data_IF_204679158667
#
_entry.id   IF_204679158667
#
_cell.length_a   1.000
_cell.length_b   1.000
_cell.length_c   1.000
_cell.angle_alpha   90.00
_cell.angle_beta   90.00
_cell.angle_gamma   90.00
#
_symmetry.space_group_name_H-M   'P 1'
#
loop_
_entity.id
_entity.type
_entity.pdbx_description
1 polymer ?
#
# COMPACT_ATOMS: atom_id res chain seq x y z
N UNK A 1 3.81 -20.94 18.98
CA UNK A 1 4.51 -20.51 18.11
C UNK A 1 4.25 -18.82 18.13
N UNK A 2 3.08 -18.45 18.58
CA UNK A 2 3.36 -16.54 19.18
C UNK A 2 4.25 -16.85 20.48
N UNK A 3 4.06 -17.34 21.38
CA UNK A 3 5.20 -17.02 22.69
C UNK A 3 6.59 -17.18 22.09
N UNK A 4 7.16 -17.88 21.12
CA UNK A 4 8.17 -17.97 20.42
C UNK A 4 9.00 -16.25 19.83
N UNK A 5 7.88 -15.66 19.21
CA UNK A 5 8.22 -14.45 18.67
C UNK A 5 7.33 -13.04 19.41
N UNK A 6 7.28 -13.83 20.41
CA UNK A 6 6.47 -12.27 21.31
C UNK A 6 7.70 -11.32 21.56
N UNK A 7 8.80 -11.26 21.48
CA UNK A 7 9.65 -10.31 21.98
C UNK A 7 10.32 -9.64 20.36
N UNK A 8 10.06 -8.60 20.01
CA UNK A 8 10.47 -7.90 18.49
C UNK A 8 11.86 -7.32 19.07
N UNK A 9 12.32 -7.84 17.72
CA UNK A 9 14.32 -8.02 17.63
C UNK A 9 14.39 -6.11 17.31
N UNK A 10 15.25 -5.88 17.80
CA UNK A 10 15.87 -4.18 18.08
C UNK A 10 16.97 -4.58 17.14
N UNK A 11 17.84 -5.69 16.22
CA UNK A 11 18.49 -5.47 15.47
C UNK A 11 18.98 -4.21 14.56
N UNK A 12 17.62 -4.12 13.82
CA UNK A 12 17.70 -2.87 13.15
C UNK A 12 16.83 -1.70 13.52
N UNK A 13 16.86 -1.37 14.91
CA UNK A 13 16.26 -0.37 15.26
C UNK A 13 16.72 1.45 14.90
N UNK A 14 17.67 1.04 15.40
CA UNK A 14 19.12 2.15 14.99
C UNK A 14 19.49 2.66 13.73
N UNK A 15 18.91 1.66 12.78
CA UNK A 15 18.96 1.67 11.49
C UNK A 15 17.56 2.62 10.80
N UNK A 16 16.56 1.88 11.55
CA UNK A 16 14.96 2.14 10.89
C UNK A 16 14.64 3.74 11.47
N UNK A 17 15.36 4.19 12.93
CA UNK A 17 15.65 5.77 13.08
C UNK A 17 16.49 6.53 12.35
N UNK A 18 17.26 6.01 11.98
CA UNK A 18 18.12 6.88 11.01
C UNK A 18 17.47 7.01 10.08
N UNK A 19 17.03 6.21 9.39
CA UNK A 19 16.28 6.68 8.01
C UNK A 19 15.20 7.67 8.14
N UNK A 20 14.22 7.41 9.21
CA UNK A 20 13.25 8.29 9.49
C UNK A 20 13.84 9.67 9.42
N UNK A 21 14.78 9.87 10.69
CA UNK A 21 15.49 11.11 10.42
C UNK A 21 16.20 11.83 9.53
N UNK A 22 16.27 11.08 8.81
CA UNK A 22 17.19 12.05 7.29
C UNK A 22 16.16 12.09 6.80
N UNK A 23 14.90 11.02 6.68
CA UNK A 23 13.49 11.23 5.42
C UNK A 23 12.96 13.10 6.19
N UNK A 24 12.89 12.95 7.04
CA UNK A 24 12.14 14.04 8.16
C UNK A 24 13.55 15.40 7.60
N UNK A 25 14.63 15.01 7.53
CA UNK A 25 15.21 16.48 7.59
C UNK A 25 15.47 16.61 6.04
N UNK A 26 15.02 15.82 5.04
CA UNK A 26 15.18 16.08 3.67
C UNK A 26 13.90 17.17 3.03
N UNK A 27 12.56 16.01 4.13
CA UNK A 27 11.10 16.43 3.21
C UNK A 27 10.35 17.59 4.26
N UNK A 28 10.95 17.80 5.21
CA UNK A 28 10.62 18.68 6.51
C UNK A 28 9.41 18.06 6.96
N UNK A 29 8.55 17.36 6.78
CA UNK A 29 7.86 16.32 7.13
C UNK A 29 7.26 15.23 6.55
N UNK A 30 6.74 13.96 7.11
CA UNK A 30 6.46 12.85 6.50
C UNK A 30 5.47 12.99 5.31
N UNK A 31 4.64 13.85 5.38
CA UNK A 31 3.05 13.68 4.41
C UNK A 31 4.22 14.76 3.07
N UNK A 32 5.27 16.25 2.87
CA UNK A 32 5.93 16.01 2.16
C UNK A 32 6.64 14.96 1.54
N UNK A 33 7.19 14.02 2.40
CA UNK A 33 7.87 12.99 1.69
C UNK A 33 6.79 11.91 0.86
N UNK A 34 5.71 11.61 1.42
CA UNK A 34 4.63 11.51 0.70
C UNK A 34 4.21 11.53 -0.43
N UNK A 35 3.80 12.75 -0.26
CA UNK A 35 3.40 13.87 -1.75
C UNK A 35 4.69 13.79 -2.37
N UNK A 36 5.99 14.20 -2.10
CA UNK A 36 7.05 14.41 -3.20
C UNK A 36 7.30 13.02 -3.99
N UNK A 37 7.61 11.78 -3.30
CA UNK A 37 7.91 10.73 -4.00
C UNK A 37 6.52 10.21 -4.49
N UNK A 38 5.53 9.99 -3.84
CA UNK A 38 4.32 9.53 -4.20
C UNK A 38 3.40 10.07 -5.25
N UNK A 39 3.16 11.20 -5.02
CA UNK A 39 2.59 12.39 -6.00
C UNK A 39 1.36 12.70 -5.29
N UNK A 40 0.48 13.02 -5.99
CA UNK A 40 -0.91 13.72 -5.37
C UNK A 40 -1.74 12.40 -4.62
N UNK A 41 -2.69 12.44 -4.00
CA UNK A 41 -3.74 11.68 -3.50
C UNK A 41 -4.59 11.22 -4.77
N UNK A 42 -4.82 10.31 -4.90
CA UNK A 42 -6.26 9.64 -6.02
C UNK A 42 -7.86 9.95 -5.15
N UNK A 43 -8.36 10.77 -6.15
CA UNK A 43 -10.00 10.74 -5.69
C UNK A 43 -9.93 8.98 -6.07
N UNK A 44 -11.39 8.65 -5.29
CA UNK A 44 -11.78 7.66 -5.67
C UNK A 44 -11.78 6.53 -6.97
N UNK A 45 -12.49 7.73 -7.87
CA UNK A 45 -12.52 7.44 -9.50
C UNK A 45 -11.68 7.21 -9.84
N UNK A 46 -10.35 7.81 -9.71
CA UNK A 46 -9.57 7.79 -10.01
C UNK A 46 -8.42 6.43 -9.70
N UNK A 47 -8.49 5.80 -8.35
CA UNK A 47 -7.58 4.52 -8.08
C UNK A 47 -8.67 3.62 -8.70
N UNK A 48 -10.03 3.49 -9.15
CA UNK A 48 -11.02 2.51 -9.42
C UNK A 48 -10.56 2.70 -11.38
N UNK A 49 -9.94 3.26 -11.94
CA UNK A 49 -9.78 3.70 -12.89
C UNK A 49 -8.28 2.89 -13.41
N UNK A 50 -7.76 3.37 -12.65
CA UNK A 50 -6.62 2.37 -12.89
C UNK A 50 -6.75 1.48 -12.19
N UNK A 51 -7.14 0.58 -11.17
CA UNK A 51 -7.41 -0.68 -10.81
C UNK A 51 -7.67 -1.55 -11.92
N UNK A 52 -9.08 -1.11 -12.65
CA UNK A 52 -9.70 -1.56 -13.44
C UNK A 52 -8.50 -1.66 -14.89
N UNK A 53 -7.98 -0.65 -15.52
CA UNK A 53 -7.12 -0.77 -16.25
C UNK A 53 -5.90 -1.85 -15.95
N UNK A 54 -5.02 -2.12 -14.90
CA UNK A 54 -4.24 -2.65 -14.31
C UNK A 54 -4.77 -4.02 -14.23
N UNK A 55 -5.78 -4.50 -13.92
CA UNK A 55 -6.62 -5.73 -14.30
C UNK A 55 -6.27 -6.34 -15.18
N UNK A 56 -7.46 -5.10 -16.04
CA UNK A 56 -7.40 -5.40 -17.31
C UNK A 56 -6.13 -6.11 -18.36
N UNK A 57 -4.86 -5.36 -17.49
CA UNK A 57 -3.68 -5.76 -18.33
C UNK A 57 -3.37 -7.35 -17.90
N UNK A 58 -2.81 -7.26 -16.64
CA UNK A 58 -2.77 -8.71 -16.11
C UNK A 58 -4.16 -9.71 -16.73
N UNK A 59 -5.14 -9.58 -17.06
CA UNK A 59 -5.82 -10.92 -17.48
C UNK A 59 -6.74 -11.01 -16.16
N UNK A 60 -6.73 -10.45 -15.51
CA UNK A 60 -7.43 -10.88 -13.62
C UNK A 60 -8.76 -10.63 -13.28
N UNK A 61 -9.28 -9.49 -14.61
CA UNK A 61 -10.27 -8.58 -14.75
C UNK A 61 -11.69 -9.37 -14.07
N UNK A 62 -11.92 -9.01 -13.07
CA UNK A 62 -13.60 -10.09 -12.39
C UNK A 62 -12.65 -11.65 -11.52
N UNK A 63 -11.79 -11.55 -11.24
CA UNK A 63 -10.82 -12.94 -10.80
C UNK A 63 -10.98 -11.92 -8.95
N UNK A 64 -10.85 -11.01 -9.22
CA UNK A 64 -10.23 -10.59 -8.01
C UNK A 64 -11.25 -9.54 -7.79
N UNK A 65 -11.67 -9.05 -6.43
CA UNK A 65 -12.99 -8.43 -5.79
C UNK A 65 -12.12 -7.09 -5.52
N UNK A 66 -12.36 -5.95 -5.64
CA UNK A 66 -11.67 -4.90 -4.83
C UNK A 66 -12.20 -4.18 -4.12
N UNK A 67 -12.53 -3.90 -2.78
CA UNK A 67 -12.81 -2.51 -1.96
C UNK A 67 -11.77 -1.74 -1.83
N UNK A 68 -12.53 -0.27 -1.49
CA UNK A 68 -11.70 1.21 -1.15
C UNK A 68 -12.20 1.29 0.31
N UNK A 69 -11.50 1.41 1.56
CA UNK A 69 -11.65 1.81 2.41
C UNK A 69 -10.52 2.66 3.20
N UNK A 70 -10.79 3.25 3.85
CA UNK A 70 -10.28 4.74 5.18
C UNK A 70 -9.87 3.80 6.65
N UNK A 71 -9.98 2.29 6.57
CA UNK A 71 -10.18 2.05 7.85
C UNK A 71 -8.83 1.08 7.90
N UNK A 72 -8.02 0.93 6.73
CA UNK A 72 -6.29 0.54 6.78
C UNK A 72 -5.70 0.57 7.53
N UNK A 73 -4.78 0.37 8.29
CA UNK A 73 -3.56 0.30 8.54
C UNK A 73 -2.26 0.38 7.33
N UNK A 74 -2.83 -0.17 6.65
CA UNK A 74 -1.83 -0.78 5.47
C UNK A 74 -2.27 0.16 4.08
N UNK A 75 -1.40 -0.03 3.08
CA UNK A 75 -2.13 0.67 2.08
C UNK A 75 -2.69 -0.11 1.40
N UNK A 76 -2.56 -1.56 1.03
CA UNK A 76 -3.41 -2.19 0.74
C UNK A 76 -3.30 -3.32 1.72
N UNK A 77 -4.03 -4.19 1.23
CA UNK A 77 -3.98 -6.20 2.07
C UNK A 77 -5.18 -7.08 1.10
N UNK A 78 -4.06 -7.87 0.68
CA UNK A 78 -4.64 -9.15 -0.42
C UNK A 78 -4.67 -10.34 0.75
N UNK A 79 -6.53 -10.28 0.43
CA UNK A 79 -7.23 -11.57 1.43
C UNK A 79 -7.88 -12.58 0.09
N UNK A 80 -8.80 -13.65 1.20
CA UNK A 80 -9.53 -14.54 0.62
C UNK A 80 -10.69 -14.53 1.36
N UNK A 81 -12.00 -13.58 0.82
CA UNK A 81 -12.97 -13.90 1.26
C UNK A 81 -13.84 -14.69 0.55
N UNK A 82 -14.58 -15.76 1.36
CA UNK A 82 -15.54 -16.58 0.76
C UNK A 82 -15.07 -17.57 -0.28
N UNK A 83 -13.78 -17.60 -0.51
CA UNK A 83 -12.72 -18.63 -1.39
C UNK A 83 -12.43 -17.51 -2.27
N UNK A 84 -12.83 -15.96 -2.52
CA UNK A 84 -12.69 -15.55 -3.87
C UNK A 84 -11.00 -14.48 -3.10
N UNK A 85 -10.16 -14.35 -3.96
CA UNK A 85 -9.27 -12.99 -3.86
C UNK A 85 -9.92 -11.71 -3.59
N UNK A 86 -9.58 -11.07 -2.69
CA UNK A 86 -10.60 -9.86 -2.54
C UNK A 86 -9.16 -8.97 -1.82
N UNK A 87 -9.02 -7.73 -2.39
CA UNK A 87 -7.69 -6.89 -2.41
C UNK A 87 -8.37 -5.35 -1.81
N UNK A 88 -7.95 -5.13 -0.83
CA UNK A 88 -8.89 -4.04 -0.07
C UNK A 88 -7.73 -2.47 0.01
N UNK A 89 -8.13 -1.24 -0.81
CA UNK A 89 -7.01 -0.30 -1.27
C UNK A 89 -7.49 0.98 -0.09
N UNK A 90 -6.51 1.39 0.81
CA UNK A 90 -6.55 2.41 1.80
C UNK A 90 -6.75 3.84 0.40
N UNK A 91 -7.63 4.41 0.90
CA UNK A 91 -7.73 5.45 -0.57
C UNK A 91 -7.14 6.65 0.10
N UNK A 92 -6.92 7.01 2.00
CA UNK A 92 -6.15 7.87 2.26
C UNK A 92 -4.80 7.77 1.96
N UNK A 93 -3.93 6.39 1.49
CA UNK A 93 -2.58 6.48 1.59
C UNK A 93 -2.49 6.45 -0.27
N UNK A 94 -3.35 6.16 -1.10
CA UNK A 94 -3.21 6.06 -2.96
C UNK A 94 -2.42 7.04 -3.44
N UNK A 95 -1.44 7.16 -3.73
CA UNK A 95 -0.97 8.24 -4.50
C UNK A 95 -0.74 7.77 -5.68
N UNK A 96 -0.90 8.59 -6.47
CA UNK A 96 -0.56 8.96 -8.27
C UNK A 96 0.83 8.00 -9.01
N UNK A 97 1.69 7.65 -7.90
CA UNK A 97 3.35 7.10 -8.83
C UNK A 97 3.01 6.07 -8.06
N UNK A 98 2.32 5.70 -7.11
CA UNK A 98 2.87 4.27 -5.87
C UNK A 98 1.94 3.53 -6.12
N UNK A 99 0.51 3.42 -7.09
CA UNK A 99 -0.63 2.73 -6.77
C UNK A 99 -0.32 1.25 -7.70
N UNK A 100 0.46 1.60 -8.67
CA UNK A 100 0.49 0.96 -10.02
C UNK A 100 1.62 -0.32 -9.07
N UNK A 101 2.78 0.54 -8.36
CA UNK A 101 4.05 -0.60 -7.93
C UNK A 101 3.13 -1.05 -6.49
N UNK A 102 2.26 -0.70 -5.94
CA UNK A 102 1.33 -1.55 -5.16
C UNK A 102 0.39 -2.59 -5.39
N UNK A 103 -0.22 -2.10 -6.84
CA UNK A 103 -0.71 -2.82 -7.47
C UNK A 103 0.02 -4.36 -7.85
N UNK A 104 1.31 -4.13 -8.01
CA UNK A 104 2.00 -5.01 -8.60
C UNK A 104 2.34 -5.89 -7.31
N UNK A 105 2.76 -5.74 -6.30
CA UNK A 105 2.77 -5.92 -4.84
C UNK A 105 2.41 -6.79 -4.75
N UNK A 106 0.82 -6.39 -4.41
CA UNK A 106 -0.20 -7.40 -4.01
C UNK A 106 -1.11 -8.42 -5.13
N UNK A 107 -0.82 -8.23 -6.13
CA UNK A 107 -1.44 -9.14 -7.21
C UNK A 107 -0.47 -10.16 -7.72
N UNK A 108 0.67 -9.53 -7.42
CA UNK A 108 1.48 -10.70 -7.92
C UNK A 108 1.81 -11.55 -9.44
N UNK A 109 1.66 -10.86 -10.49
CA UNK A 109 1.72 -11.03 -11.63
C UNK A 109 2.66 -10.54 -12.60
#
# INVERSE_FOLDING_TARGET
VLEKYSQASSLFLKQAIRIMELTLQKYGSYENFEQSTGGSLLPRSRIWNHVRKYMAKEGCLGEIVVHLSEDLLSRASMTVVNGRPTLTINISTAREHWLEGMLRHEIGM
#
